data_IF_493320867686
#
_entry.id   IF_493320867686
#
_cell.length_a   1.000
_cell.length_b   1.000
_cell.length_c   1.000
_cell.angle_alpha   90.00
_cell.angle_beta   90.00
_cell.angle_gamma   90.00
#
_symmetry.space_group_name_H-M   'P 1'
#
loop_
_entity.id
_entity.type
_entity.pdbx_description
1 polymer ?
#
# COMPACT_ATOMS: atom_id res chain seq x y z
N UNK A 1 -4.55 10.85 -12.38
CA UNK A 1 -6.57 10.70 -12.34
C UNK A 1 -6.76 9.45 -13.18
N UNK A 2 -8.33 9.25 -12.79
CA UNK A 2 -8.89 7.96 -13.26
C UNK A 2 -8.73 8.43 -15.22
N UNK A 3 -9.19 9.31 -15.53
CA UNK A 3 -9.73 9.60 -17.25
C UNK A 3 -8.07 9.32 -17.91
N UNK A 4 -6.87 9.55 -17.21
CA UNK A 4 -5.91 9.35 -17.54
C UNK A 4 -5.22 7.95 -17.80
N UNK A 5 -5.65 7.44 -16.76
CA UNK A 5 -5.26 6.01 -16.55
C UNK A 5 -6.42 5.20 -17.69
N UNK A 6 -7.47 5.79 -17.56
CA UNK A 6 -8.45 4.62 -18.91
C UNK A 6 -7.58 5.30 -20.39
N UNK A 7 -7.23 6.75 -20.84
CA UNK A 7 -6.49 7.48 -21.82
C UNK A 7 -5.44 6.33 -22.24
N UNK A 8 -4.67 6.33 -21.22
CA UNK A 8 -3.61 5.52 -21.47
C UNK A 8 -3.67 3.83 -21.81
N UNK A 9 -4.45 3.25 -21.19
CA UNK A 9 -4.82 1.78 -21.19
C UNK A 9 -5.44 1.60 -22.48
N UNK A 10 -6.45 2.65 -22.71
CA UNK A 10 -6.83 2.09 -24.22
C UNK A 10 -5.87 3.04 -25.19
N UNK A 11 -5.52 3.72 -25.35
CA UNK A 11 -4.30 4.19 -26.57
C UNK A 11 -3.20 2.80 -26.27
N UNK A 12 -2.64 2.37 -25.54
CA UNK A 12 -2.01 1.25 -25.34
C UNK A 12 -2.37 -0.15 -26.02
N UNK A 13 -3.70 -0.63 -25.69
CA UNK A 13 -4.45 -2.14 -26.22
C UNK A 13 -4.80 -1.89 -27.58
N UNK A 14 -5.08 -0.49 -27.95
CA UNK A 14 -5.44 0.03 -29.52
C UNK A 14 -4.47 -0.32 -30.32
N UNK A 15 -2.96 0.24 -29.96
CA UNK A 15 -1.83 -0.06 -30.63
C UNK A 15 -1.25 -1.09 -30.77
N UNK A 16 -1.01 -1.70 -29.38
CA UNK A 16 -0.93 -3.80 -29.40
C UNK A 16 -1.64 -4.48 -30.35
N UNK A 17 -2.86 -4.61 -30.06
CA UNK A 17 -4.14 -5.27 -30.38
C UNK A 17 -4.78 -5.19 -31.90
N UNK A 18 -4.52 -4.13 -32.05
CA UNK A 18 -5.28 -3.08 -33.36
C UNK A 18 -4.24 -3.46 -34.07
N UNK A 19 -3.01 -3.02 -33.94
CA UNK A 19 -1.64 -2.41 -35.45
C UNK A 19 -0.61 -3.60 -35.59
N UNK A 20 -0.45 -3.62 -33.59
CA UNK A 20 0.91 -4.78 -33.56
C UNK A 20 0.27 -6.34 -33.70
N UNK A 21 -0.71 -6.40 -33.49
CA UNK A 21 -1.63 -7.84 -33.39
C UNK A 21 -1.10 -8.50 -32.44
N UNK A 22 -0.52 -8.06 -31.33
CA UNK A 22 -0.39 -8.87 -30.03
C UNK A 22 -1.65 -9.60 -29.22
N UNK A 23 -1.18 -10.64 -28.90
CA UNK A 23 -2.30 -11.43 -28.29
C UNK A 23 -2.58 -10.26 -26.71
N UNK A 24 -4.52 -10.07 -26.97
CA UNK A 24 -5.05 -9.67 -25.59
C UNK A 24 -4.79 -9.92 -24.12
N UNK A 25 -4.46 -11.50 -24.18
CA UNK A 25 -4.28 -11.96 -23.22
C UNK A 25 -2.83 -12.17 -22.15
N UNK A 26 -1.90 -11.39 -23.25
CA UNK A 26 -0.46 -11.62 -22.60
C UNK A 26 -0.48 -10.07 -21.97
N UNK A 27 -1.49 -9.24 -22.29
CA UNK A 27 -1.42 -7.77 -21.92
C UNK A 27 -1.73 -7.57 -20.58
N UNK A 28 -0.63 -6.92 -19.33
CA UNK A 28 -0.79 -6.98 -17.91
C UNK A 28 -1.04 -5.33 -17.89
N UNK A 29 -1.78 -5.00 -17.73
CA UNK A 29 -2.10 -3.68 -17.22
C UNK A 29 -1.95 -3.17 -15.93
N UNK A 30 -1.11 -1.92 -15.38
CA UNK A 30 -1.04 -1.75 -14.00
C UNK A 30 -1.08 -0.13 -14.15
N UNK A 31 -2.06 0.04 -13.96
CA UNK A 31 -3.10 2.00 -13.69
C UNK A 31 -2.13 2.66 -12.09
N UNK A 32 -1.38 1.81 -11.94
CA UNK A 32 -0.62 2.40 -10.56
C UNK A 32 -1.22 2.51 -9.05
N UNK A 33 -0.87 1.98 -8.52
CA UNK A 33 -1.01 2.45 -6.86
C UNK A 33 -0.44 3.37 -6.62
N UNK A 34 -0.95 4.34 -5.93
CA UNK A 34 -0.84 5.32 -5.65
C UNK A 34 -0.78 5.52 -3.44
N UNK A 35 0.26 6.32 -3.23
CA UNK A 35 0.00 6.77 -1.89
C UNK A 35 -1.69 7.48 -1.42
N UNK A 36 -2.57 6.60 -0.74
CA UNK A 36 -3.26 7.49 0.04
C UNK A 36 -3.31 7.99 1.69
N UNK A 37 -3.64 8.71 2.42
CA UNK A 37 -4.03 9.04 3.67
C UNK A 37 -2.66 9.53 4.20
N UNK A 38 -1.81 10.44 2.72
CA UNK A 38 -0.98 11.86 3.11
C UNK A 38 -1.35 13.37 3.95
N UNK A 39 -2.68 13.52 4.07
CA UNK A 39 -3.24 14.97 4.42
C UNK A 39 -3.19 15.61 3.06
N UNK A 40 -2.57 15.14 2.05
CA UNK A 40 -2.80 15.89 0.39
C UNK A 40 -3.86 15.73 0.05
N UNK A 41 -4.26 16.46 -0.41
CA UNK A 41 -5.73 16.58 -0.81
C UNK A 41 -6.04 15.88 -2.22
N UNK A 42 -4.86 16.13 -3.28
CA UNK A 42 -5.14 15.89 -4.69
C UNK A 42 -4.59 14.37 -4.35
N UNK A 43 -3.99 13.72 -3.57
CA UNK A 43 -4.12 12.68 -3.10
C UNK A 43 -5.31 11.27 -2.54
N UNK A 44 -6.21 12.15 -2.15
CA UNK A 44 -7.24 11.43 -1.43
C UNK A 44 -7.92 10.30 -2.55
N UNK A 45 -8.02 10.47 -3.52
CA UNK A 45 -8.64 10.19 -4.52
C UNK A 45 -7.91 8.65 -5.54
N UNK A 46 -7.14 8.68 -4.90
CA UNK A 46 -5.77 7.45 -5.60
C UNK A 46 -5.88 6.23 -5.83
N UNK A 47 -6.91 5.78 -4.86
CA UNK A 47 -7.49 4.23 -4.69
C UNK A 47 -8.71 4.32 -5.22
N UNK A 48 -9.50 5.30 -5.29
CA UNK A 48 -10.94 5.13 -5.88
C UNK A 48 -10.69 5.40 -7.26
N UNK A 49 -9.70 5.90 -7.85
CA UNK A 49 -9.27 5.75 -8.98
C UNK A 49 -8.29 4.94 -9.93
N UNK A 50 -8.33 4.27 -8.74
CA UNK A 50 -7.20 2.66 -9.26
C UNK A 50 -8.70 1.98 -9.53
N UNK A 51 -9.51 1.94 -8.62
CA UNK A 51 -10.84 0.76 -8.38
C UNK A 51 -11.32 1.21 -9.38
N UNK A 52 -11.65 2.40 -9.89
CA UNK A 52 -12.57 2.75 -11.06
C UNK A 52 -11.65 2.32 -12.59
N UNK A 53 -10.75 2.85 -12.66
CA UNK A 53 -9.85 2.17 -13.46
C UNK A 53 -9.81 0.73 -14.51
N UNK A 54 -9.35 0.10 -12.80
CA UNK A 54 -9.86 -1.24 -12.87
C UNK A 54 -10.98 -1.96 -13.54
N UNK A 55 -11.83 -1.00 -13.06
CA UNK A 55 -13.30 -1.52 -13.26
C UNK A 55 -13.37 -1.38 -15.39
N UNK A 56 -13.28 -0.21 -14.84
CA UNK A 56 -12.78 0.17 -16.59
C UNK A 56 -11.86 -0.42 -17.56
N UNK A 57 -11.37 -0.95 -17.50
CA UNK A 57 -10.22 -1.91 -18.08
C UNK A 57 -10.78 -3.46 -18.56
N UNK A 58 -11.09 -3.87 -17.13
CA UNK A 58 -11.81 -5.61 -17.21
C UNK A 58 -12.56 -5.38 -17.64
N UNK A 59 -13.80 -4.10 -18.18
CA UNK A 59 -15.12 -4.44 -18.96
C UNK A 59 -15.01 -3.93 -20.29
N UNK A 60 -14.01 -2.98 -20.82
CA UNK A 60 -13.89 -2.51 -22.23
C UNK A 60 -12.49 -2.69 -22.61
N UNK A 61 -11.36 -3.72 -22.18
CA UNK A 61 -10.32 -4.02 -23.03
C UNK A 61 -10.14 -5.67 -22.54
N UNK A 62 -11.04 -5.98 -23.61
CA UNK A 62 -11.45 -7.72 -23.61
C UNK A 62 -9.84 -8.81 -23.41
N UNK A 63 -10.08 -9.41 -22.62
CA UNK A 63 -8.56 -10.73 -22.23
C UNK A 63 -7.87 -9.93 -21.77
N UNK A 64 -7.60 -8.63 -21.70
CA UNK A 64 -6.13 -8.02 -20.47
C UNK A 64 -6.45 -7.89 -19.49
N UNK A 65 -5.65 -8.84 -18.77
CA UNK A 65 -4.99 -8.52 -16.74
C UNK A 65 -4.71 -7.08 -16.64
N UNK A 66 -5.09 -7.22 -15.26
CA UNK A 66 -5.47 -5.81 -14.10
C UNK A 66 -4.26 -6.65 -13.39
N UNK A 67 -2.85 -5.65 -13.16
CA UNK A 67 -1.77 -5.84 -11.81
C UNK A 67 -1.74 -4.76 -11.20
N UNK A 68 -1.16 -5.10 -9.67
CA UNK A 68 -0.97 -3.44 -9.21
C UNK A 68 0.71 -3.56 -7.73
N UNK A 69 1.12 -2.99 -7.73
CA UNK A 69 2.15 -3.06 -6.16
C UNK A 69 1.35 -2.43 -5.17
N UNK A 70 0.45 -3.47 -4.51
CA UNK A 70 -0.21 -2.93 -3.33
C UNK A 70 0.22 -2.05 -2.07
N UNK A 71 1.63 -2.39 -1.70
CA UNK A 71 2.33 -1.94 -0.58
C UNK A 71 1.98 -0.40 -0.67
N UNK A 72 1.87 0.04 -1.98
CA UNK A 72 2.23 1.70 -2.30
C UNK A 72 1.32 2.23 -1.46
N UNK A 73 0.26 1.86 -1.32
CA UNK A 73 -1.54 2.04 -1.20
C UNK A 73 -0.81 2.99 0.14
N UNK A 74 -0.20 2.60 1.08
CA UNK A 74 0.11 2.22 2.76
C UNK A 74 1.19 3.48 2.52
N UNK A 75 1.94 3.48 2.21
CA UNK A 75 3.35 4.12 2.55
C UNK A 75 3.32 5.44 3.33
N UNK A 76 2.23 5.62 3.70
CA UNK A 76 2.19 7.59 4.71
C UNK A 76 2.30 6.27 5.88
N UNK A 77 1.89 5.24 6.39
CA UNK A 77 1.93 4.42 7.63
C UNK A 77 3.22 3.75 7.88
N UNK A 78 4.11 4.16 7.23
CA UNK A 78 5.22 3.23 7.37
C UNK A 78 5.82 3.15 9.07
N UNK A 79 6.04 1.95 9.48
CA UNK A 79 6.58 1.61 10.87
C UNK A 79 4.96 1.02 11.66
N UNK A 80 4.41 1.34 11.23
CA UNK A 80 2.52 1.05 11.58
C UNK A 80 1.79 -0.67 10.93
N UNK A 81 3.13 -1.33 10.99
CA UNK A 81 2.19 -2.71 10.32
C UNK A 81 0.93 -3.10 10.42
N UNK A 82 0.45 -3.30 11.35
CA UNK A 82 -1.41 -3.71 11.53
C UNK A 82 -2.41 -2.85 10.64
N UNK A 83 -1.66 -1.33 10.42
CA UNK A 83 -2.53 -0.85 9.59
C UNK A 83 -2.44 -0.94 8.31
N UNK A 84 -1.07 -1.14 8.06
CA UNK A 84 -0.70 -1.33 6.13
C UNK A 84 -1.23 -2.69 5.95
N UNK A 85 -1.23 -3.75 6.83
CA UNK A 85 -1.52 -5.30 6.74
C UNK A 85 -2.95 -4.99 6.52
N UNK A 86 -3.91 -4.46 7.49
CA UNK A 86 -5.17 -4.07 7.04
C UNK A 86 -5.61 -2.99 5.83
N UNK A 87 -4.95 -2.16 5.69
CA UNK A 87 -4.67 -1.45 4.30
C UNK A 87 -4.68 -2.05 3.22
N UNK A 88 -3.79 -2.89 2.88
CA UNK A 88 -3.42 -3.93 1.73
C UNK A 88 -4.33 -4.61 1.95
N UNK A 89 -5.15 -5.33 2.68
CA UNK A 89 -6.37 -6.39 2.67
C UNK A 89 -7.44 -5.65 2.23
N UNK A 90 -7.92 -4.49 2.65
CA UNK A 90 -9.23 -3.88 2.31
C UNK A 90 -9.11 -3.37 0.79
N UNK A 91 -7.45 -3.04 0.17
CA UNK A 91 -7.35 -2.92 -0.97
C UNK A 91 -7.62 -3.71 -2.10
N UNK A 92 -7.31 -4.92 -1.54
CA UNK A 92 -7.32 -5.92 -2.26
C UNK A 92 -8.66 -6.34 -2.51
N UNK A 93 -9.65 -6.31 -1.62
CA UNK A 93 -10.80 -6.84 -1.69
C UNK A 93 -11.75 -5.90 -2.03
N UNK A 94 -11.71 -4.70 -2.07
CA UNK A 94 -12.23 -3.65 -3.16
C UNK A 94 -12.05 -3.96 -5.06
N UNK A 95 -10.35 -3.69 -5.03
CA UNK A 95 -9.64 -3.78 -6.15
C UNK A 95 -10.41 -5.63 -7.43
N UNK A 96 -10.18 -6.50 -6.31
CA UNK A 96 -10.81 -7.53 -6.64
C UNK A 96 -12.21 -8.13 -7.20
N UNK A 97 -13.10 -7.25 -6.71
CA UNK A 97 -14.05 -6.79 -7.10
C UNK A 97 -14.59 -5.88 -8.43
N UNK A 98 -13.54 -5.06 -8.49
CA UNK A 98 -13.58 -3.96 -9.45
C UNK A 98 -12.67 -5.13 -10.98
N UNK A 99 -12.28 -5.83 -10.79
CA UNK A 99 -11.75 -6.87 -11.95
C UNK A 99 -9.93 -6.88 -11.96
N UNK A 100 -9.20 -6.91 -10.54
CA UNK A 100 -8.07 -6.71 -10.09
C UNK A 100 -8.04 -8.55 -10.46
N UNK A 101 -6.99 -9.08 -10.82
CA UNK A 101 -6.44 -10.43 -11.10
C UNK A 101 -5.11 -10.82 -11.03
N UNK A 102 -4.45 -9.63 -10.70
CA UNK A 102 -2.78 -10.28 -10.44
C UNK A 102 -2.39 -9.15 -9.05
N UNK A 103 -1.59 -9.18 -8.09
CA UNK A 103 -1.56 -8.36 -7.64
C UNK A 103 0.15 -8.42 -7.12
N UNK A 104 1.18 -7.59 -6.52
CA UNK A 104 2.65 -7.53 -6.19
C UNK A 104 2.09 -7.15 -4.83
N UNK A 105 2.17 -7.65 -3.47
CA UNK A 105 2.50 -7.80 -2.62
C UNK A 105 3.56 -8.73 -1.53
N UNK A 106 3.52 -8.10 -0.37
CA UNK A 106 4.16 -9.59 0.32
C UNK A 106 2.96 -10.35 1.54
N UNK A 107 2.91 -11.61 1.15
CA UNK A 107 2.09 -12.20 1.44
C UNK A 107 1.99 -11.96 3.15
N UNK A 108 3.06 -12.17 3.59
CA UNK A 108 3.02 -12.51 5.13
C UNK A 108 2.77 -11.23 5.87
N UNK A 109 2.19 -9.98 4.94
CA UNK A 109 1.49 -8.71 5.58
C UNK A 109 0.09 -8.40 4.40
N UNK A 110 -0.93 -9.33 4.49
CA UNK A 110 -2.19 -9.56 4.48
C UNK A 110 -2.63 -10.26 5.55
N UNK A 111 -4.11 -9.58 5.77
CA UNK A 111 -5.04 -10.13 6.82
C UNK A 111 -6.22 -10.71 6.43
N UNK A 112 -6.92 -11.24 6.32
CA UNK A 112 -8.72 -11.69 5.97
C UNK A 112 -9.32 -10.57 6.14
N UNK A 113 -9.95 -9.84 5.54
CA UNK A 113 -10.75 -8.83 5.42
C UNK A 113 -11.76 -8.96 6.29
N UNK A 114 -12.47 -10.00 6.76
CA UNK A 114 -13.35 -10.18 7.48
C UNK A 114 -13.30 -10.40 9.12
N UNK A 115 -11.67 -10.49 9.23
CA UNK A 115 -11.02 -10.44 10.48
C UNK A 115 -10.30 -9.30 10.68
N UNK A 116 -10.60 -8.21 9.99
CA UNK A 116 -9.95 -7.02 10.23
C UNK A 116 -11.26 -6.26 11.70
N UNK A 117 -10.99 -5.56 12.65
CA UNK A 117 -11.92 -5.02 13.68
C UNK A 117 -12.66 -3.80 12.66
N UNK A 118 -13.10 -3.69 13.18
CA UNK A 118 -14.73 -3.12 12.28
C UNK A 118 -14.43 -1.79 12.38
N UNK A 119 -14.05 -0.94 13.73
CA UNK A 119 -13.42 0.03 13.86
C UNK A 119 -12.41 0.78 12.93
N UNK A 120 -11.11 -0.40 12.63
CA UNK A 120 -9.92 -0.32 11.93
C UNK A 120 -10.32 -0.05 10.59
N UNK A 121 -11.40 -0.84 10.27
CA UNK A 121 -11.79 -1.04 8.62
C UNK A 121 -12.66 -0.41 8.62
N UNK A 122 -13.43 0.42 9.34
CA UNK A 122 -14.27 1.79 8.61
C UNK A 122 -13.12 2.97 8.42
N UNK A 123 -12.30 3.23 9.51
CA UNK A 123 -11.34 4.15 9.37
C UNK A 123 -10.19 4.44 7.95
N UNK A 124 -10.00 2.59 8.22
CA UNK A 124 -9.46 2.42 6.33
C UNK A 124 -9.98 2.27 5.22
N UNK A 125 -11.33 1.97 5.46
CA UNK A 125 -12.40 2.34 4.21
C UNK A 125 -12.42 3.35 3.82
N UNK A 126 -13.11 4.52 4.88
CA UNK A 126 -12.96 5.92 4.66
C UNK A 126 -12.04 6.35 4.27
N UNK A 127 -10.85 6.53 4.46
CA UNK A 127 -9.34 6.96 3.55
C UNK A 127 -9.67 6.06 2.05
N UNK A 128 -9.25 4.64 2.07
CA UNK A 128 -9.41 4.73 0.04
C UNK A 128 -10.45 4.68 -0.35
N UNK A 129 -11.85 5.54 0.30
CA UNK A 129 -12.93 5.05 -0.43
C UNK A 129 -13.35 6.76 -0.54
N UNK A 130 -12.69 7.39 0.06
CA UNK A 130 -13.00 9.33 -0.08
C UNK A 130 -13.63 9.80 0.85
N UNK A 131 -14.51 8.60 1.70
CA UNK A 131 -16.02 9.14 2.16
C UNK A 131 -16.01 10.08 3.06
N UNK A 132 -15.00 10.68 3.58
CA UNK A 132 -14.47 11.63 4.43
C UNK A 132 -13.57 12.53 4.55
N UNK A 133 -13.81 13.88 4.25
CA UNK A 133 -12.59 14.76 4.63
C UNK A 133 -11.66 15.16 5.92
N UNK A 134 -11.91 13.93 7.05
CA UNK A 134 -11.10 13.98 7.89
C UNK A 134 -10.44 12.52 8.00
N UNK A 135 -10.85 11.65 6.84
CA UNK A 135 -10.58 10.55 7.31
C UNK A 135 -9.21 9.94 7.52
N UNK A 136 -8.07 10.84 6.90
CA UNK A 136 -6.47 10.70 6.92
C UNK A 136 -5.99 11.60 8.15
N UNK A 137 -6.58 12.37 9.12
CA UNK A 137 -6.56 12.52 10.35
C UNK A 137 -6.94 11.41 11.22
N UNK A 138 -8.09 10.99 10.87
CA UNK A 138 -9.08 9.99 12.00
C UNK A 138 -7.61 8.40 12.06
N UNK A 139 -7.32 8.44 10.66
CA UNK A 139 -6.34 7.05 10.70
C UNK A 139 -5.38 7.31 11.06
N UNK A 140 -4.77 8.46 11.00
CA UNK A 140 -3.60 9.17 11.68
C UNK A 140 -3.24 9.06 13.40
N UNK A 141 -4.90 9.30 14.10
CA UNK A 141 -4.63 9.37 14.98
C UNK A 141 -4.76 7.98 16.15
N UNK A 142 -5.61 7.24 15.35
CA UNK A 142 -5.80 5.82 15.72
C UNK A 142 -4.43 5.06 15.33
N UNK A 143 -3.47 5.40 14.54
CA UNK A 143 -2.63 4.88 13.76
C UNK A 143 -1.28 5.29 15.07
N UNK A 144 -1.25 6.39 15.38
CA UNK A 144 -0.90 7.19 17.14
C UNK A 144 -0.85 6.31 18.18
N UNK A 145 -2.22 5.73 18.48
CA UNK A 145 -2.64 5.13 19.49
C UNK A 145 -2.09 3.79 19.34
N UNK A 146 -2.39 2.96 18.67
CA UNK A 146 -1.54 1.72 18.33
C UNK A 146 -0.14 1.72 18.62
N UNK A 147 0.76 2.57 18.10
CA UNK A 147 1.84 2.45 18.25
C UNK A 147 2.32 3.00 19.45
N UNK A 148 1.37 3.81 20.23
CA UNK A 148 2.07 4.38 21.76
C UNK A 148 1.57 2.93 23.22
N UNK A 149 0.45 2.10 22.31
CA UNK A 149 0.10 0.67 22.96
C UNK A 149 1.20 -0.22 23.05
N UNK A 150 2.01 -0.75 21.57
CA UNK A 150 3.08 -1.12 21.83
C UNK A 150 4.30 -0.71 22.13
N UNK A 151 4.28 0.61 22.52
CA UNK A 151 5.36 1.25 23.44
C UNK A 151 5.58 0.73 24.37
N UNK A 152 4.19 0.84 24.89
CA UNK A 152 3.93 0.72 26.64
C UNK A 152 3.94 -1.29 27.00
N UNK A 153 5.13 -1.94 26.41
CA UNK A 153 4.96 -3.44 26.44
C UNK A 153 6.87 -3.22 26.66
N UNK A 154 7.36 -2.98 27.84
CA UNK A 154 8.54 -2.67 27.58
C UNK A 154 9.67 -3.85 27.69
N UNK A 155 9.60 -4.44 27.00
CA UNK A 155 9.90 -5.72 26.75
C UNK A 155 10.42 -5.56 25.08
N UNK A 156 9.90 -5.00 24.29
CA UNK A 156 11.11 -4.48 22.97
C UNK A 156 12.01 -3.90 23.02
N UNK A 157 11.88 -2.72 23.70
CA UNK A 157 12.82 -1.24 24.34
C UNK A 157 14.17 -2.34 24.52
N UNK A 158 14.66 -3.46 25.51
CA UNK A 158 15.04 -4.22 25.54
C UNK A 158 16.12 -4.87 24.75
N UNK A 159 15.39 -5.20 24.05
CA UNK A 159 15.96 -6.19 22.54
C UNK A 159 15.84 -4.93 21.70
N UNK A 160 15.40 -4.26 21.65
CA UNK A 160 15.80 -3.51 20.19
C UNK A 160 17.44 -2.34 20.81
N UNK A 161 17.77 -2.60 21.97
CA UNK A 161 18.68 -2.06 22.59
C UNK A 161 19.94 -3.00 22.87
N UNK A 162 19.65 -4.01 23.02
CA UNK A 162 21.10 -5.13 23.30
C UNK A 162 22.06 -5.09 22.27
N UNK A 163 21.67 -5.35 20.68
CA UNK A 163 22.40 -4.76 19.48
C UNK A 163 23.52 -4.07 20.00
N UNK A 164 23.05 -3.03 20.55
CA UNK A 164 24.51 -1.94 20.79
C UNK A 164 25.49 -1.66 21.76
N UNK A 165 25.36 -3.27 22.25
CA UNK A 165 26.11 -3.44 23.90
C UNK A 165 27.23 -4.63 22.54
N UNK A 166 27.32 -5.42 21.55
CA UNK A 166 28.25 -5.51 20.29
C UNK A 166 28.64 -4.89 20.18
N UNK A 167 30.01 -5.39 19.58
CA UNK A 167 31.11 -4.98 18.80
C UNK A 167 30.90 -3.83 17.52
N UNK A 168 31.77 -3.07 17.11
CA UNK A 168 31.54 -2.09 16.10
C UNK A 168 31.07 -2.68 14.60
N UNK A 169 31.42 -3.69 14.12
CA UNK A 169 31.30 -4.68 12.90
C UNK A 169 29.99 -5.23 13.16
N UNK A 170 29.55 -5.74 14.04
CA UNK A 170 28.04 -6.35 14.41
C UNK A 170 27.02 -4.98 14.75
N UNK A 171 27.56 -4.08 15.16
CA UNK A 171 26.66 -3.25 14.88
C UNK A 171 26.08 -2.39 13.72
N UNK A 172 26.93 -2.28 12.82
CA UNK A 172 27.00 -1.77 11.85
C UNK A 172 25.84 -2.69 10.54
N UNK A 173 26.74 -4.08 10.55
CA UNK A 173 25.55 -5.02 10.11
C UNK A 173 24.40 -5.15 10.43
N UNK A 174 24.22 -5.25 11.82
CA UNK A 174 22.71 -4.83 12.35
C UNK A 174 22.10 -3.87 11.93
N UNK A 175 22.73 -2.72 11.54
CA UNK A 175 21.99 -1.55 11.72
C UNK A 175 21.45 -1.53 10.14
N UNK A 176 22.38 -1.95 8.86
CA UNK A 176 22.19 -2.08 7.47
C UNK A 176 21.08 -2.94 7.31
N UNK A 177 21.33 -4.25 8.08
CA UNK A 177 19.87 -5.14 7.32
C UNK A 177 18.72 -4.81 8.18
N UNK A 178 18.48 -3.88 8.91
CA UNK A 178 17.13 -3.32 9.70
C UNK A 178 17.27 -2.13 8.95
N UNK A 179 18.08 -1.37 8.34
CA UNK A 179 17.48 -0.24 7.66
C UNK A 179 17.74 1.22 8.64
N UNK A 180 18.11 1.03 10.00
CA UNK A 180 18.25 2.01 10.95
C UNK A 180 19.67 2.90 10.71
N UNK A 181 18.79 4.12 10.26
CA UNK A 181 19.59 5.36 9.23
C UNK A 181 19.79 6.57 10.97
N UNK A 182 18.98 6.36 11.84
CA UNK A 182 19.03 7.60 12.73
C UNK A 182 20.21 7.44 13.73
N UNK A 183 21.33 6.61 13.24
CA UNK A 183 22.65 6.11 13.99
C UNK A 183 23.52 6.14 13.45
N UNK A 184 23.32 6.27 11.61
CA UNK A 184 24.56 6.37 11.40
C UNK A 184 25.33 7.76 11.38
N UNK A 185 25.45 8.99 11.73
CA UNK A 185 26.31 10.09 12.34
C UNK A 185 26.59 10.13 13.93
N UNK A 186 26.15 9.49 14.99
CA UNK A 186 26.29 8.76 16.04
C UNK A 186 26.94 7.73 16.70
N UNK A 187 27.13 6.81 15.33
CA UNK A 187 28.13 5.48 15.74
C UNK A 187 29.66 5.26 15.27
N UNK A 188 30.21 6.40 14.99
CA UNK A 188 31.24 6.77 14.59
C UNK A 188 32.31 7.33 14.94
N UNK A 189 32.03 7.73 16.49
CA UNK A 189 32.48 8.33 17.40
C UNK A 189 33.14 7.51 18.95
#
# INVERSE_FOLDING_TARGET
NYEDRVRISRRAYDLLVNRVQFPPEDIIFDPNVLTVGTGIAEHADYALDFFKAAGWISRNLPHAHISGGISNVSFAFRGNNPVREAMHSAFLYHATQQGLDMCIVNAGMLEVYDNIPKDRLELIEDVLLNRRTDATERLTDYAEKLAAEKTGDGKEKKTVLAWREQDVSKRLEYSLIKGITELDRKSVV
#
